data_IF_659023281452
#
_entry.id   IF_659023281452
#
_cell.length_a   1.000
_cell.length_b   1.000
_cell.length_c   1.000
_cell.angle_alpha   90.00
_cell.angle_beta   90.00
_cell.angle_gamma   90.00
#
_symmetry.space_group_name_H-M   'P 1'
#
loop_
_entity.id
_entity.type
_entity.pdbx_description
1 polymer ?
#
# COMPACT_ATOMS: atom_id res chain seq x y z
N UNK A 1 -27.82 -5.78 7.54
CA UNK A 1 -29.72 -5.71 6.96
C UNK A 1 -30.20 -6.57 5.89
N UNK A 2 -31.17 -7.42 6.35
CA UNK A 2 -32.01 -8.15 5.27
C UNK A 2 -32.39 -6.96 3.94
N UNK A 3 -32.86 -5.88 4.48
CA UNK A 3 -33.22 -5.15 2.95
C UNK A 3 -32.14 -3.69 2.89
N UNK A 4 -31.22 -4.09 3.03
CA UNK A 4 -30.27 -2.83 2.74
C UNK A 4 -30.45 -2.07 1.47
N UNK A 5 -31.17 -0.95 1.06
CA UNK A 5 -31.18 -0.72 -0.25
C UNK A 5 -29.91 0.52 -0.32
N UNK A 6 -28.97 -0.18 -0.98
CA UNK A 6 -27.77 1.04 -1.18
C UNK A 6 -27.82 2.10 -2.34
N UNK A 7 -27.17 2.70 -1.85
CA UNK A 7 -27.62 4.52 -3.43
C UNK A 7 -26.65 3.54 -4.53
N UNK A 8 -27.11 4.16 -6.31
CA UNK A 8 -26.53 4.03 -7.04
C UNK A 8 -25.18 4.42 -6.93
N UNK A 9 -23.86 3.86 -7.46
CA UNK A 9 -22.82 3.55 -7.38
C UNK A 9 -22.18 4.95 -8.09
N UNK A 10 -21.65 5.68 -7.26
CA UNK A 10 -21.43 7.05 -7.47
C UNK A 10 -19.89 7.48 -8.71
N UNK A 11 -19.30 5.96 -8.95
CA UNK A 11 -18.16 5.83 -9.98
C UNK A 11 -18.25 4.77 -10.57
N UNK A 12 -17.60 4.59 -11.49
CA UNK A 12 -16.91 3.07 -12.26
C UNK A 12 -15.75 3.01 -11.85
N UNK A 13 -15.94 1.71 -10.98
CA UNK A 13 -13.96 1.07 -10.67
C UNK A 13 -13.43 1.11 -11.84
N UNK A 14 -11.68 1.44 -11.36
CA UNK A 14 -10.77 1.19 -12.73
C UNK A 14 -9.80 0.83 -11.57
N UNK A 15 -8.95 -0.66 -12.78
CA UNK A 15 -8.04 -0.86 -12.09
C UNK A 15 -6.42 0.54 -11.41
N UNK A 16 -5.48 0.62 -10.80
CA UNK A 16 -4.57 1.61 -10.91
C UNK A 16 -3.90 1.96 -11.45
N UNK A 17 -3.46 3.19 -12.09
CA UNK A 17 -2.67 3.37 -13.30
C UNK A 17 -1.38 3.98 -12.84
N UNK A 18 -0.22 4.10 -13.77
CA UNK A 18 0.84 4.33 -13.10
C UNK A 18 1.21 5.81 -12.60
N UNK A 19 0.35 6.43 -13.50
CA UNK A 19 0.08 7.97 -12.69
C UNK A 19 -0.08 8.04 -11.26
N UNK A 20 -1.28 7.50 -11.39
CA UNK A 20 -2.11 7.03 -9.33
C UNK A 20 -0.79 6.00 -8.81
N UNK A 21 -0.29 5.29 -8.70
CA UNK A 21 1.27 4.48 -8.25
C UNK A 21 1.96 5.77 -7.56
N UNK A 22 2.76 6.31 -9.27
CA UNK A 22 3.95 7.45 -9.30
C UNK A 22 3.73 8.20 -8.24
N UNK A 23 2.09 8.71 -7.82
CA UNK A 23 1.49 9.95 -7.15
C UNK A 23 1.57 9.91 -5.71
N UNK A 24 1.42 8.20 -5.65
CA UNK A 24 1.41 7.23 -3.95
C UNK A 24 2.57 7.55 -3.67
N UNK A 25 3.47 7.52 -4.13
CA UNK A 25 4.83 7.03 -4.00
C UNK A 25 5.87 8.21 -3.97
N UNK A 26 5.26 9.10 -4.39
CA UNK A 26 6.06 10.88 -4.64
C UNK A 26 5.59 11.21 -2.83
N UNK A 27 4.06 10.70 -2.44
CA UNK A 27 3.64 11.40 -0.89
C UNK A 27 4.03 10.38 -0.25
N UNK A 28 4.59 9.32 -0.02
CA UNK A 28 5.16 8.59 0.99
C UNK A 28 6.00 9.53 1.89
N UNK A 29 5.94 9.62 2.77
CA UNK A 29 7.12 10.11 4.59
C UNK A 29 8.40 9.15 4.40
N UNK A 30 9.31 9.89 3.60
CA UNK A 30 11.36 9.43 4.62
C UNK A 30 11.15 8.95 5.55
N UNK A 31 11.87 8.07 5.98
CA UNK A 31 12.20 7.66 7.04
C UNK A 31 10.95 6.53 7.98
N UNK A 32 9.96 6.16 7.08
CA UNK A 32 9.12 5.65 7.55
C UNK A 32 9.87 3.65 8.31
N UNK A 33 10.16 3.61 8.99
CA UNK A 33 9.87 1.88 9.19
C UNK A 33 9.14 0.82 8.27
N UNK A 34 9.69 0.45 7.49
CA UNK A 34 9.19 -0.95 6.80
C UNK A 34 9.38 -2.20 7.50
N UNK A 35 8.65 -2.92 6.94
CA UNK A 35 8.72 -4.52 7.14
C UNK A 35 10.27 -4.95 7.18
N UNK A 36 10.92 -5.02 7.91
CA UNK A 36 12.27 -5.86 8.27
C UNK A 36 12.61 -6.81 7.03
N UNK A 37 13.68 -6.52 5.81
CA UNK A 37 14.18 -7.13 4.26
C UNK A 37 13.02 -6.44 3.51
N UNK A 38 12.50 -5.49 3.53
CA UNK A 38 11.83 -4.90 2.30
C UNK A 38 12.54 -3.77 2.07
N UNK A 39 11.74 -3.20 0.83
CA UNK A 39 12.21 -1.52 0.46
C UNK A 39 12.08 -0.58 1.37
N UNK A 40 12.64 0.04 1.59
CA UNK A 40 12.02 1.71 2.50
C UNK A 40 11.87 2.88 1.18
N UNK A 41 10.84 3.48 1.53
CA UNK A 41 10.28 4.28 1.55
C UNK A 41 11.15 5.04 0.49
N UNK A 42 12.13 5.83 0.71
CA UNK A 42 13.31 6.30 0.10
C UNK A 42 13.91 6.03 -0.99
N UNK A 43 13.89 4.34 -1.17
CA UNK A 43 13.99 3.99 -2.48
C UNK A 43 13.12 3.63 -3.28
N UNK A 44 11.73 3.30 -2.97
CA UNK A 44 10.68 3.77 -3.87
C UNK A 44 10.86 5.20 -4.45
N UNK A 45 10.86 6.21 -3.41
CA UNK A 45 11.00 7.22 -3.98
C UNK A 45 11.80 8.36 -5.15
N UNK A 46 13.65 7.53 -4.80
CA UNK A 46 14.65 8.03 -5.45
C UNK A 46 14.66 7.29 -7.09
N UNK A 47 13.65 5.98 -7.04
CA UNK A 47 14.02 4.89 -8.05
C UNK A 47 12.51 4.62 -8.50
N UNK A 48 11.65 5.89 -8.51
CA UNK A 48 9.81 5.56 -8.96
C UNK A 48 9.86 5.04 -10.04
N UNK A 49 10.46 6.25 -11.09
CA UNK A 49 10.63 5.57 -12.79
C UNK A 49 10.89 4.30 -13.28
N UNK A 50 11.81 3.59 -12.00
CA UNK A 50 12.22 2.81 -12.50
C UNK A 50 11.06 1.43 -11.82
N UNK A 51 10.71 1.60 -10.94
CA UNK A 51 9.92 1.07 -10.08
C UNK A 51 8.08 0.69 -10.18
N UNK A 52 7.86 1.43 -10.87
CA UNK A 52 5.81 2.53 -11.32
C UNK A 52 5.83 0.94 -12.06
N UNK A 53 6.41 0.28 -13.54
CA UNK A 53 5.95 -0.06 -15.14
C UNK A 53 5.95 -1.50 -13.81
N UNK A 54 6.72 -2.28 -12.24
CA UNK A 54 6.61 -3.46 -12.41
C UNK A 54 5.46 -3.51 -11.31
N UNK A 55 5.00 -2.49 -10.75
CA UNK A 55 4.12 -2.21 -9.43
C UNK A 55 3.32 -2.40 -10.08
N UNK A 56 2.50 -1.48 -10.85
CA UNK A 56 0.92 -1.44 -11.86
C UNK A 56 0.29 -3.10 -12.30
N UNK A 57 1.14 -3.42 -13.31
CA UNK A 57 0.87 -4.97 -13.64
C UNK A 57 0.30 -5.78 -11.65
N UNK A 58 1.19 -5.65 -11.06
CA UNK A 58 1.14 -6.68 -9.68
C UNK A 58 -0.22 -6.02 -8.84
N UNK A 59 -0.61 -4.60 -8.63
CA UNK A 59 -1.83 -4.21 -8.57
C UNK A 59 -3.09 -4.41 -8.91
N UNK A 60 -2.95 -4.36 -10.87
CA UNK A 60 -3.98 -4.50 -11.23
C UNK A 60 -4.66 -6.21 -11.42
N UNK A 61 -3.35 -7.31 -10.88
CA UNK A 61 -3.73 -8.06 -11.15
C UNK A 61 -4.33 -8.80 -10.18
N UNK A 62 -4.55 -7.92 -9.09
CA UNK A 62 -5.44 -8.30 -7.78
C UNK A 62 -6.77 -8.04 -7.82
N UNK A 63 -7.11 -6.95 -8.82
CA UNK A 63 -8.71 -7.02 -9.38
C UNK A 63 -9.34 -7.91 -10.67
N UNK A 64 -7.71 -7.89 -11.73
CA UNK A 64 -8.51 -8.88 -12.82
C UNK A 64 -8.34 -10.17 -12.52
N UNK A 65 -7.48 -11.06 -12.06
CA UNK A 65 -7.51 -12.11 -11.25
C UNK A 65 -8.31 -12.28 -10.01
N UNK A 66 -8.55 -11.46 -8.78
CA UNK A 66 -8.92 -11.67 -7.99
C UNK A 66 -8.58 -12.30 -7.02
N UNK A 67 -7.42 -12.31 -6.81
CA UNK A 67 -5.74 -12.65 -5.99
C UNK A 67 -5.67 -11.55 -5.18
N UNK A 68 -5.64 -11.75 -3.55
CA UNK A 68 -5.07 -11.14 -2.48
C UNK A 68 -4.10 -11.70 -2.23
N UNK A 69 -2.66 -11.35 -2.26
CA UNK A 69 -1.40 -11.75 -1.76
C UNK A 69 -2.07 -12.21 -0.13
N UNK A 70 -1.72 -12.62 0.28
CA UNK A 70 -1.97 -13.54 2.16
C UNK A 70 -0.85 -12.52 3.17
N UNK A 71 -0.01 -12.12 2.53
CA UNK A 71 0.87 -11.59 2.99
C UNK A 71 0.84 -9.98 3.16
N UNK A 72 -0.04 -9.13 2.03
CA UNK A 72 -0.71 -7.92 2.00
C UNK A 72 -1.77 -7.66 3.26
N UNK A 73 -2.49 -8.97 4.08
CA UNK A 73 -2.90 -9.10 5.12
C UNK A 73 -2.45 -8.50 6.41
N UNK A 74 -0.71 -8.93 6.21
CA UNK A 74 0.38 -9.41 7.34
C UNK A 74 0.67 -7.77 7.77
N UNK A 75 0.62 -7.73 9.10
CA UNK A 75 1.56 -6.74 9.46
C UNK A 75 2.46 -6.94 11.01
N UNK A 76 3.57 -6.49 10.62
CA UNK A 76 4.74 -6.33 11.99
C UNK A 76 4.59 -5.41 12.26
N UNK A 77 4.52 -5.47 13.77
CA UNK A 77 4.76 -3.82 14.77
C UNK A 77 5.76 -4.62 15.69
N UNK A 78 6.68 -3.88 15.43
CA UNK A 78 8.25 -3.44 16.17
C UNK A 78 7.56 -2.99 17.53
N UNK A 79 8.15 -3.40 18.44
CA UNK A 79 7.70 -2.94 20.03
C UNK A 79 8.77 -1.88 19.59
N UNK A 80 8.33 -0.73 20.20
CA UNK A 80 9.63 0.54 19.67
C UNK A 80 9.31 1.22 21.84
N UNK A 81 10.42 0.96 22.46
CA UNK A 81 10.35 1.84 23.55
C UNK A 81 10.97 3.35 23.54
N UNK A 82 9.25 3.97 24.25
CA UNK A 82 9.56 5.69 24.09
C UNK A 82 10.77 5.90 24.95
N UNK A 83 11.84 6.32 24.86
CA UNK A 83 12.67 7.36 25.96
C UNK A 83 11.96 7.92 27.45
N UNK A 84 12.06 7.28 28.43
CA UNK A 84 11.77 7.65 29.55
C UNK A 84 10.15 6.93 30.44
N UNK A 85 9.94 6.12 29.30
CA UNK A 85 8.83 5.44 29.58
C UNK A 85 9.05 4.09 30.32
N UNK A 86 9.48 3.67 31.22
CA UNK A 86 10.18 2.39 31.53
C UNK A 86 9.04 1.03 31.52
N UNK A 87 8.06 1.38 31.19
CA UNK A 87 6.92 0.05 31.38
C UNK A 87 5.85 -0.27 29.92
N UNK A 88 6.29 -1.07 29.23
CA UNK A 88 5.43 -1.44 28.34
C UNK A 88 5.01 -3.15 28.42
#
# INVERSE_FOLDING_TARGET
>A
PENAEYPDQSWNFAPPTNRQIAATIRRMKNGKATKPGTIPNDLFKANSELIVPFLVPIYCATFTLRIYPSEWSSTETIILKKPGHPDY
#
